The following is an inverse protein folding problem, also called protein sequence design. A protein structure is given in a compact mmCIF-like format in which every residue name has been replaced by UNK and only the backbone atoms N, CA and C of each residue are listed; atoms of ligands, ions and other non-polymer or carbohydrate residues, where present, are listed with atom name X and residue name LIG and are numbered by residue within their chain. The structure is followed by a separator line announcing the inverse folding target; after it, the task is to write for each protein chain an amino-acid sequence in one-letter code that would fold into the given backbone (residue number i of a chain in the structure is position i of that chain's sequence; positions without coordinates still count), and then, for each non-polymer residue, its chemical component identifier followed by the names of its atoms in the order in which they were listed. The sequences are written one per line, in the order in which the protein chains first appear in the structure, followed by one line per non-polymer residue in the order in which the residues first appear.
data_IF_421282818983
#
_entry.id   IF_421282818983
#
_cell.length_a   1.000
_cell.length_b   1.000
_cell.length_c   1.000
_cell.angle_alpha   90.00
_cell.angle_beta   90.00
_cell.angle_gamma   90.00
#
_symmetry.space_group_name_H-M   'P 1'
#
loop_
_entity.id
_entity.type
_entity.pdbx_description
1 polymer ?
#
# COMPACT_ATOMS: atom_id res chain seq x y z
N UNK A 1 -7.20 -5.69 8.90
CA UNK A 1 -6.47 -4.75 8.21
C UNK A 1 -6.39 -4.84 6.86
N UNK A 2 -6.87 -3.80 5.96
CA UNK A 2 -6.83 -4.09 4.40
C UNK A 2 -5.60 -3.01 3.64
N UNK A 3 -5.30 -3.88 2.80
CA UNK A 3 -3.95 -2.77 2.41
C UNK A 3 -4.42 -3.26 0.71
N UNK A 4 -4.36 -2.21 -0.24
CA UNK A 4 -4.31 -1.96 -1.62
C UNK A 4 -2.78 -1.63 -2.03
N UNK A 5 -2.02 -2.74 -2.73
CA UNK A 5 -0.48 -2.51 -3.13
C UNK A 5 -0.52 -2.29 -4.15
N UNK A 6 0.27 -0.62 -4.44
CA UNK A 6 0.18 -0.38 -6.12
C UNK A 6 2.24 -0.60 -5.80
N UNK A 7 2.54 -1.44 -7.19
CA UNK A 7 4.18 -1.14 -7.40
C UNK A 7 4.01 0.15 -7.94
N UNK A 8 4.59 0.93 -7.57
CA UNK A 8 4.91 2.64 -8.47
C UNK A 8 6.60 2.94 -8.97
N UNK A 9 6.25 3.80 -10.29
CA UNK A 9 7.45 4.54 -10.56
C UNK A 9 7.75 5.40 -9.25
N UNK A 10 6.76 6.10 -9.28
CA UNK A 10 7.06 7.08 -7.87
C UNK A 10 5.43 7.36 -7.81
N UNK A 11 5.84 8.47 -6.82
CA UNK A 11 4.25 8.64 -6.08
C UNK A 11 4.35 9.62 -5.15
N UNK A 12 2.97 10.22 -5.16
CA UNK A 12 2.85 11.48 -4.06
C UNK A 12 1.68 11.84 -3.57
N UNK A 13 1.59 12.47 -2.26
CA UNK A 13 0.37 12.98 -1.97
C UNK A 13 0.29 14.90 -1.59
N UNK A 14 -0.59 15.17 -2.19
CA UNK A 14 -0.67 16.57 -2.10
C UNK A 14 -1.76 17.36 -1.02
N UNK A 15 -1.66 18.25 0.36
CA UNK A 15 -2.71 18.68 0.47
C UNK A 15 -2.76 19.95 0.35
N UNK A 16 -4.00 20.63 -0.22
CA UNK A 16 -3.87 22.17 -0.32
C UNK A 16 -2.81 22.64 -1.15
N UNK A 17 -2.26 22.03 -2.06
CA UNK A 17 -1.37 22.14 -3.43
C UNK A 17 0.10 21.68 -2.51
N UNK A 18 0.14 21.56 -1.14
CA UNK A 18 1.65 21.41 -0.95
C UNK A 18 1.77 19.58 -1.02
N UNK A 19 3.35 19.05 -1.35
CA UNK A 19 3.48 17.65 -1.51
C UNK A 19 3.89 17.75 0.19
N UNK A 20 2.84 16.63 0.73
CA UNK A 20 3.27 16.34 1.93
C UNK A 20 3.81 15.31 2.07
N UNK A 21 4.29 14.06 1.69
CA UNK A 21 5.03 13.01 1.24
C UNK A 21 5.17 12.47 -0.65
N UNK A 22 6.16 12.16 -0.99
CA UNK A 22 6.66 11.73 -1.79
C UNK A 22 7.90 11.05 -2.26
N UNK A 23 7.65 9.88 -2.96
CA UNK A 23 8.83 8.77 -3.13
C UNK A 23 8.95 8.56 -4.62
N UNK A 24 10.07 8.04 -4.98
CA UNK A 24 10.91 7.48 -6.37
C UNK A 24 10.35 6.09 -6.53
N UNK A 25 10.92 5.07 -7.05
CA UNK A 25 10.57 3.38 -7.20
C UNK A 25 10.04 3.31 -6.25
N UNK A 26 9.08 2.14 -5.47
CA UNK A 26 8.66 1.50 -4.55
C UNK A 26 7.17 1.16 -4.73
N UNK A 27 6.67 1.59 -3.43
CA UNK A 27 5.40 1.03 -3.19
C UNK A 27 4.33 2.35 -2.85
N UNK A 28 3.20 2.33 -3.28
CA UNK A 28 2.00 3.44 -2.53
C UNK A 28 1.13 2.18 -2.40
N UNK A 29 0.82 2.24 -1.13
CA UNK A 29 0.27 1.66 -0.01
C UNK A 29 -1.05 2.46 0.67
N UNK A 30 -2.55 1.89 0.00
CA UNK A 30 -3.31 2.22 0.77
C UNK A 30 -4.06 1.37 1.51
N UNK A 31 -3.93 2.18 3.39
CA UNK A 31 -4.00 1.55 4.42
C UNK A 31 -5.68 1.36 4.83
N UNK A 32 -6.49 0.41 5.00
CA UNK A 32 -7.39 0.72 6.12
C UNK A 32 -7.00 -0.05 7.11
N UNK A 33 -7.71 0.52 8.65
CA UNK A 33 -7.33 -0.19 9.60
C UNK A 33 -8.49 -0.54 10.17
N UNK A 34 -9.24 -1.21 10.81
CA UNK A 34 -10.40 -1.67 11.58
C UNK A 34 -9.98 -1.69 13.25
N UNK A 35 -10.75 -1.24 13.76
CA UNK A 35 -11.42 -1.32 15.27
C UNK A 35 -11.48 -2.75 15.96
N UNK A 36 -11.63 -3.75 14.86
CA UNK A 36 -11.12 -5.48 15.23
C UNK A 36 -9.85 -6.03 14.66
N UNK A 37 -8.99 -4.89 14.50
CA UNK A 37 -7.61 -5.37 14.19
C UNK A 37 -6.48 -5.53 15.34
N UNK A 38 -5.95 -6.75 15.39
CA UNK A 38 -5.24 -6.77 16.30
C UNK A 38 -3.51 -6.11 15.65
N UNK A 39 -2.86 -6.04 17.12
CA UNK A 39 -1.47 -5.65 16.97
C UNK A 39 -0.86 -6.76 15.78
N UNK A 40 -0.95 -7.85 16.39
CA UNK A 40 -0.39 -9.03 16.28
C UNK A 40 -0.90 -9.29 14.24
N UNK A 41 -2.01 -8.97 13.69
CA UNK A 41 -2.27 -8.73 12.58
C UNK A 41 -1.57 -7.74 11.72
N UNK A 42 -1.34 -6.23 12.36
CA UNK A 42 -0.89 -5.29 11.82
C UNK A 42 0.79 -5.85 11.31
N UNK A 43 1.50 -6.30 12.35
CA UNK A 43 2.65 -6.25 12.53
C UNK A 43 3.33 -7.74 11.27
N UNK A 44 1.90 -8.81 11.11
CA UNK A 44 2.00 -9.80 9.83
C UNK A 44 1.78 -8.59 8.46
N UNK A 45 0.85 -8.06 8.32
CA UNK A 45 0.43 -7.28 7.58
C UNK A 45 1.49 -6.57 6.91
N UNK A 46 2.12 -6.15 7.58
CA UNK A 46 3.36 -5.20 7.62
C UNK A 46 4.59 -5.58 6.84
N UNK A 47 5.01 -6.97 7.39
CA UNK A 47 6.02 -8.02 7.06
C UNK A 47 5.58 -8.58 5.33
N UNK A 48 4.40 -8.98 5.62
CA UNK A 48 3.66 -9.58 4.04
C UNK A 48 4.13 -7.97 2.96
N UNK A 49 3.90 -7.04 3.53
CA UNK A 49 3.73 -5.77 2.41
C UNK A 49 5.60 -5.50 2.06
N UNK A 50 6.61 -5.55 3.17
CA UNK A 50 7.65 -5.74 2.59
C UNK A 50 8.64 -6.91 2.08
N UNK A 51 8.18 -7.90 2.58
CA UNK A 51 8.38 -9.11 1.71
C UNK A 51 8.02 -8.91 0.29
N UNK A 52 6.86 -8.79 -0.20
CA UNK A 52 6.19 -9.08 -1.34
C UNK A 52 7.49 -8.91 -2.68
N UNK A 53 7.45 -9.90 -3.23
CA UNK A 53 8.24 -10.23 -4.26
C UNK A 53 7.56 -9.17 -5.69
N UNK A 54 7.55 -7.84 -5.66
CA UNK A 54 6.39 -6.92 -6.67
C UNK A 54 7.88 -6.82 -7.76
N UNK A 55 8.35 -6.80 -7.76
CA UNK A 55 9.38 -6.34 -8.81
C UNK A 55 10.54 -7.06 -9.70
N UNK A 56 10.91 -6.50 -10.80
CA UNK A 56 11.68 -7.48 -11.37
C UNK A 56 13.36 -7.56 -10.97
N UNK A 57 14.12 -9.00 -11.35
CA UNK A 57 15.41 -8.94 -11.48
C UNK A 57 16.09 -8.14 -12.30
N UNK A 58 17.66 -7.73 -11.76
CA UNK A 58 18.27 -6.78 -12.73
C UNK A 58 18.34 -7.45 -14.17
N UNK A 59 18.75 -8.44 -14.19
CA UNK A 59 18.80 -9.22 -15.26
C UNK A 59 17.19 -9.19 -15.84
N UNK A 60 16.87 -8.53 -16.63
CA UNK A 60 16.33 -7.77 -18.17
C UNK A 60 15.49 -9.27 -17.92
N UNK A 61 14.57 -10.01 -16.70
CA UNK A 61 13.94 -11.10 -16.61
C UNK A 61 12.49 -10.51 -16.31
N UNK A 62 11.51 -10.19 -16.77
CA UNK A 62 10.34 -9.96 -16.38
C UNK A 62 9.77 -10.67 -15.17
N UNK A 63 10.42 -11.78 -14.55
CA UNK A 63 9.84 -12.63 -13.19
C UNK A 63 10.12 -11.49 -12.32
N UNK A 64 8.70 -11.15 -11.10
CA UNK A 64 8.58 -10.49 -9.85
C UNK A 64 9.61 -11.16 -9.13
N UNK A 65 10.70 -11.07 -8.39
CA UNK A 65 11.39 -12.18 -7.75
C UNK A 65 11.74 -11.07 -6.54
N UNK A 66 12.26 -9.75 -6.61
CA UNK A 66 12.28 -9.03 -5.55
C UNK A 66 11.49 -7.86 -4.87
N UNK A 67 11.60 -8.01 -3.81
CA UNK A 67 10.57 -7.12 -2.61
C UNK A 67 11.05 -5.85 -2.67
N UNK A 68 10.14 -4.50 -1.85
CA UNK A 68 10.60 -3.38 -2.01
C UNK A 68 11.81 -3.27 -1.19
N UNK A 69 12.44 -4.06 -0.10
CA UNK A 69 13.39 -4.10 0.56
C UNK A 69 14.30 -4.50 0.16
N UNK A 70 14.61 -5.43 -1.23
CA UNK A 70 15.70 -6.20 -2.09
C UNK A 70 16.50 -5.08 -3.16
N UNK A 71 15.15 -4.46 -3.33
CA UNK A 71 15.64 -2.95 -4.78
C UNK A 71 15.99 -1.58 -3.81
N UNK A 72 15.81 -1.60 -2.45
CA UNK A 72 16.11 -0.22 -1.67
C UNK A 72 14.82 0.59 -1.71
N UNK A 73 13.10 0.06 -2.14
CA UNK A 73 12.80 1.31 -2.76
C UNK A 73 12.03 1.85 -2.06
N UNK A 74 11.16 3.10 -2.22
CA UNK A 74 10.33 3.95 -0.49
C UNK A 74 9.18 3.24 -0.79
N UNK A 75 8.38 3.83 0.43
CA UNK A 75 7.14 3.59 0.88
C UNK A 75 6.19 4.74 1.17
N UNK A 76 5.19 4.82 0.45
CA UNK A 76 4.36 6.17 0.53
C UNK A 76 3.10 5.16 1.43
N UNK A 77 2.75 5.73 2.08
CA UNK A 77 1.58 5.13 2.99
C UNK A 77 0.53 5.88 3.40
N UNK A 78 -0.91 5.50 3.02
CA UNK A 78 -1.69 6.32 2.81
C UNK A 78 -3.30 6.12 3.47
N UNK A 79 -3.74 6.52 4.18
CA UNK A 79 -4.95 6.13 5.10
C UNK A 79 -5.64 5.93 4.35
N UNK A 80 -6.73 4.68 4.12
CA UNK A 80 -7.84 4.59 2.92
C UNK A 80 -9.02 3.76 3.47
N UNK A 81 -9.67 4.58 4.23
CA UNK A 81 -10.70 4.33 5.10
C UNK A 81 -12.21 3.68 4.38
N UNK A 82 -12.13 4.27 3.19
CA UNK A 82 -13.29 3.15 1.92
C UNK A 82 -12.83 1.33 1.59
N UNK A 83 -11.63 0.87 2.00
CA UNK A 83 -11.16 0.09 1.98
C UNK A 83 -12.54 -0.96 2.78
N UNK A 84 -12.72 -0.50 3.65
CA UNK A 84 -13.52 -1.33 4.36
C UNK A 84 -15.27 -0.95 4.12
N UNK A 85 -15.74 -0.40 3.19
CA UNK A 85 -16.89 -0.09 2.41
C UNK A 85 -17.59 -1.65 2.00
N UNK A 86 -18.77 -1.56 2.08
CA UNK A 86 -19.59 -2.99 1.37
C UNK A 86 -20.50 -2.21 0.37
N UNK A 87 -19.26 -2.82 -1.06
CA UNK A 87 -20.53 -1.96 -2.20
C UNK A 87 -21.88 -2.62 -2.89
N UNK A 88 -21.76 -3.80 -1.93
CA UNK A 88 -22.99 -4.36 -2.61
C UNK A 88 -24.29 -3.94 -1.85
N UNK A 89 -24.61 -3.50 -0.68
CA UNK A 89 -25.48 -3.37 0.00
C UNK A 89 -26.32 -1.88 -0.24
N UNK A 90 -25.68 -1.09 -0.98
CA UNK A 90 -26.39 0.10 -1.27
C UNK A 90 -25.65 1.25 -2.16
N UNK A 91 -26.17 2.00 -3.04
CA UNK A 91 -25.56 2.96 -3.65
C UNK A 91 -25.47 4.29 -2.73
N UNK A 92 -26.28 4.16 -1.72
CA UNK A 92 -25.56 4.87 -0.44
C UNK A 92 -24.99 4.66 0.26
N UNK A 93 -23.53 4.61 0.11
CA UNK A 93 -23.12 4.06 1.14
C UNK A 93 -22.18 5.09 2.33
N UNK A 94 -22.98 4.60 3.55
CA UNK A 94 -22.18 5.25 4.71
C UNK A 94 -21.13 4.58 4.96
N UNK A 95 -19.70 5.96 5.31
CA UNK A 95 -18.56 5.54 5.59
C UNK A 95 -18.80 5.47 6.90
N UNK A 96 -18.08 4.34 7.47
CA UNK A 96 -18.29 4.29 9.53
C UNK A 96 -16.92 5.44 9.73
#
# INVERSE_FOLDING_TARGET
MRVVIQRVKSSQVTVNGEIVGKIGRGLNLLVGIANTDTDAEIDWMVRKCLELRLFPDEEGDDRWQKSVQEIGGDLLVVSQFTLYVDTLRSKDTQIL
#
